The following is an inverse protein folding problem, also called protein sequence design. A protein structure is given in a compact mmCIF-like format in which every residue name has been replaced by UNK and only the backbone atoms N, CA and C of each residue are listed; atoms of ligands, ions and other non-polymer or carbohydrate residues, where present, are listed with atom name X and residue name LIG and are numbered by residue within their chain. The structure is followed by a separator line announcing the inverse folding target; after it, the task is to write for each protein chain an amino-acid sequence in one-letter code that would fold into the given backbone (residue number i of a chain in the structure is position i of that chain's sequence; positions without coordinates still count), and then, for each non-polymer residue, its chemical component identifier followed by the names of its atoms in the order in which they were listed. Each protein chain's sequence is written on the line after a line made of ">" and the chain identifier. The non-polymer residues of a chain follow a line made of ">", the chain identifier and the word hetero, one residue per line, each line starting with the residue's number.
data_IF_042536471462
#
_entry.id   IF_042536471462
#
_cell.length_a   1.000
_cell.length_b   1.000
_cell.length_c   1.000
_cell.angle_alpha   90.00
_cell.angle_beta   90.00
_cell.angle_gamma   90.00
#
_symmetry.space_group_name_H-M   'P 1'
#
loop_
_entity.id
_entity.type
_entity.pdbx_description
1 polymer ?
#
# COMPACT_ATOMS: atom_id res chain seq x y z
N UNK A 1 -21.59 -9.28 -6.68
CA UNK A 1 -21.62 -7.97 -6.32
C UNK A 1 -19.99 -6.92 -6.55
N UNK A 2 -20.15 -6.26 -7.73
CA UNK A 2 -18.92 -5.72 -8.56
C UNK A 2 -18.82 -4.77 -6.98
N UNK A 3 -17.60 -4.87 -5.97
CA UNK A 3 -17.23 -4.07 -5.03
C UNK A 3 -16.79 -2.47 -5.80
N UNK A 4 -17.46 -1.50 -5.81
CA UNK A 4 -16.98 -0.42 -6.41
C UNK A 4 -16.17 0.20 -5.43
N UNK A 5 -15.45 1.12 -5.77
CA UNK A 5 -14.17 1.62 -4.49
C UNK A 5 -14.51 2.95 -3.92
N UNK A 6 -14.83 2.79 -2.54
CA UNK A 6 -16.01 3.81 -1.84
C UNK A 6 -14.69 4.38 -1.38
N UNK A 7 -15.03 6.18 -1.32
CA UNK A 7 -13.87 7.47 -0.35
C UNK A 7 -13.91 6.69 0.67
N UNK A 8 -14.39 6.54 1.72
CA UNK A 8 -14.67 5.71 2.83
C UNK A 8 -13.05 4.93 3.08
N UNK A 9 -13.10 4.05 1.97
CA UNK A 9 -11.94 2.95 2.30
C UNK A 9 -10.74 4.00 1.55
N UNK A 10 -10.60 5.04 1.18
CA UNK A 10 -9.19 5.69 0.63
C UNK A 10 -9.56 6.40 1.79
N UNK A 11 -10.07 6.84 2.82
CA UNK A 11 -9.42 7.58 4.11
C UNK A 11 -8.76 6.51 4.92
N UNK A 12 -10.03 5.60 5.28
CA UNK A 12 -9.68 4.18 5.94
C UNK A 12 -7.79 3.73 6.02
N UNK A 13 -7.69 3.75 4.57
CA UNK A 13 -6.09 3.30 4.25
C UNK A 13 -5.49 4.62 4.36
N UNK A 14 -5.70 6.09 3.91
CA UNK A 14 -4.61 7.33 4.75
C UNK A 14 -4.36 6.87 6.41
N UNK A 15 -5.83 6.17 6.95
CA UNK A 15 -5.00 6.85 8.54
C UNK A 15 -4.16 5.43 8.93
N UNK A 16 -4.83 4.56 8.36
CA UNK A 16 -4.05 3.21 8.43
C UNK A 16 -2.15 3.39 8.02
N UNK A 17 -1.95 3.94 7.07
CA UNK A 17 -0.87 4.54 6.49
C UNK A 17 0.09 5.18 7.31
N UNK A 18 -0.72 5.77 9.12
CA UNK A 18 0.32 6.27 9.47
C UNK A 18 0.55 4.79 10.93
N UNK A 19 2.23 5.60 11.10
CA UNK A 19 2.63 4.39 11.75
C UNK A 19 3.72 5.02 12.80
N UNK A 20 3.98 3.64 13.74
CA UNK A 20 5.19 4.08 14.68
C UNK A 20 6.65 4.45 14.02
N UNK A 21 7.12 3.81 13.16
CA UNK A 21 8.10 4.12 12.12
C UNK A 21 8.52 4.96 10.94
N UNK A 22 8.93 6.04 11.49
CA UNK A 22 8.56 7.02 10.34
C UNK A 22 9.31 6.03 8.80
N UNK A 23 10.10 5.78 8.59
CA UNK A 23 10.25 5.36 7.18
C UNK A 23 9.25 4.63 6.91
N UNK A 24 8.53 3.56 7.49
CA UNK A 24 7.43 2.84 6.99
C UNK A 24 6.56 3.88 6.97
N UNK A 25 5.76 4.50 7.18
CA UNK A 25 4.97 5.68 7.29
C UNK A 25 5.42 6.44 5.76
N UNK A 26 6.46 6.78 6.07
CA UNK A 26 6.45 7.95 4.74
C UNK A 26 6.34 7.05 3.43
N UNK A 27 6.92 5.83 2.87
CA UNK A 27 6.94 4.74 2.10
C UNK A 27 5.82 4.47 1.48
N UNK A 28 4.84 4.39 3.18
CA UNK A 28 2.97 4.14 2.49
C UNK A 28 2.07 4.78 2.37
N UNK A 29 2.86 6.16 2.84
CA UNK A 29 1.76 7.61 2.50
C UNK A 29 2.16 7.89 1.07
N UNK A 30 3.54 7.34 0.69
CA UNK A 30 3.79 7.83 -0.89
C UNK A 30 3.06 7.29 -1.90
N UNK A 31 3.00 5.80 -1.22
CA UNK A 31 2.12 4.96 -2.34
C UNK A 31 0.93 5.03 -2.21
N UNK A 32 0.27 5.32 -0.93
CA UNK A 32 -1.37 6.12 -1.05
C UNK A 32 -2.06 7.32 -1.78
N UNK A 33 -0.47 8.16 -1.52
CA UNK A 33 -0.96 9.11 -2.98
C UNK A 33 -1.06 8.85 -3.99
N UNK A 34 -0.15 8.04 -4.52
CA UNK A 34 -0.06 7.34 -6.00
C UNK A 34 -1.60 6.72 -6.46
N UNK A 35 -2.32 5.50 -5.20
CA UNK A 35 -3.23 5.02 -5.33
C UNK A 35 -4.30 6.41 -5.78
N UNK A 36 -4.44 7.38 -4.89
CA UNK A 36 -5.50 8.25 -4.66
C UNK A 36 -5.61 8.93 -6.21
N UNK A 37 -4.52 9.08 -6.70
CA UNK A 37 -4.26 9.87 -8.11
C UNK A 37 -4.52 9.16 -9.31
N UNK A 38 -5.40 7.93 -9.44
CA UNK A 38 -5.77 6.89 -10.01
C UNK A 38 -6.84 7.23 -10.49
N UNK A 39 -7.35 7.13 -11.30
CA UNK A 39 -9.11 6.82 -12.38
C UNK A 39 -9.50 6.19 -11.50
N UNK A 40 -10.40 5.92 -11.25
CA UNK A 40 -11.57 5.18 -10.69
C UNK A 40 -12.20 4.21 -11.46
N UNK A 41 -12.21 4.47 -12.80
CA UNK A 41 -12.62 3.72 -13.13
C UNK A 41 -11.43 2.26 -14.00
N UNK A 42 -10.66 2.27 -13.61
CA UNK A 42 -9.39 1.56 -13.27
C UNK A 42 -9.72 0.19 -12.53
N UNK A 43 -10.05 -0.78 -13.33
CA UNK A 43 -9.75 -2.19 -12.98
C UNK A 43 -9.06 -2.80 -12.28
N UNK A 44 -7.76 -2.32 -12.61
CA UNK A 44 -6.68 -2.34 -11.74
C UNK A 44 -6.02 -2.03 -9.96
N UNK A 45 -7.06 -0.95 -10.44
CA UNK A 45 -7.13 -0.02 -8.98
C UNK A 45 -7.73 -1.07 -7.66
N UNK A 46 -9.10 -1.31 -7.88
CA UNK A 46 -9.68 -1.72 -6.96
C UNK A 46 -8.98 -3.38 -6.47
N UNK A 47 -8.32 -4.18 -7.36
CA UNK A 47 -7.35 -5.17 -6.64
C UNK A 47 -6.28 -5.03 -6.00
N UNK A 48 -5.65 -3.55 -6.74
CA UNK A 48 -4.72 -2.80 -5.82
C UNK A 48 -4.78 -2.32 -4.32
N UNK A 49 -5.95 -1.72 -4.63
CA UNK A 49 -6.52 -1.06 -3.07
C UNK A 49 -6.75 -1.74 -2.24
N UNK A 50 -7.16 -3.83 -2.67
CA UNK A 50 -7.51 -4.48 -2.00
C UNK A 50 -6.79 -4.89 -1.18
N UNK A 51 -5.36 -5.41 -2.28
CA UNK A 51 -4.08 -5.84 -1.62
C UNK A 51 -3.59 -5.02 -0.78
N UNK A 52 -3.44 -3.62 -0.48
CA UNK A 52 -2.36 -2.98 0.10
C UNK A 52 -3.69 -2.55 1.23
N UNK A 53 -4.70 -2.38 1.48
CA UNK A 53 -5.89 -2.58 2.40
C UNK A 53 -5.23 -3.56 3.49
N UNK A 54 -5.28 -5.05 2.94
CA UNK A 54 -4.30 -5.82 3.53
C UNK A 54 -3.34 -6.02 4.12
N UNK A 55 -2.13 -5.57 3.43
CA UNK A 55 -1.19 -5.22 4.10
C UNK A 55 -1.12 -4.21 4.99
N UNK A 56 -1.60 -3.40 5.13
CA UNK A 56 -1.94 -2.21 5.96
C UNK A 56 -2.45 -3.28 7.54
N UNK A 57 -2.71 -4.02 7.58
CA UNK A 57 -2.81 -5.10 9.14
C UNK A 57 -1.93 -5.54 9.67
N UNK A 58 -0.60 -5.33 9.09
CA UNK A 58 0.49 -6.11 9.27
C UNK A 58 1.09 -4.59 10.31
N UNK A 59 1.87 -5.63 11.18
CA UNK A 59 2.56 -4.40 11.90
C UNK A 59 3.80 -3.70 11.28
N UNK A 60 4.29 -2.57 12.02
CA UNK A 60 5.63 -2.00 11.68
C UNK A 60 6.99 -2.91 11.34
N UNK A 61 7.10 -3.67 12.41
CA UNK A 61 8.10 -4.29 11.94
C UNK A 61 8.46 -5.15 10.81
N UNK A 62 7.16 -6.15 10.87
CA UNK A 62 7.17 -7.21 9.36
C UNK A 62 6.77 -5.67 7.85
N UNK A 63 6.36 -5.15 8.08
CA UNK A 63 6.17 -4.06 7.09
C UNK A 63 7.81 -3.63 6.96
N UNK A 64 8.32 -3.31 8.16
CA UNK A 64 9.83 -2.59 7.79
C UNK A 64 11.06 -3.56 7.31
N UNK A 65 10.55 -4.74 7.83
CA UNK A 65 11.45 -6.14 7.53
C UNK A 65 11.65 -5.90 5.25
N UNK A 66 10.06 -6.51 4.95
CA UNK A 66 9.13 -6.60 3.88
C UNK A 66 10.04 -5.37 2.74
N UNK A 67 9.70 -4.30 3.33
CA UNK A 67 10.30 -2.65 2.76
C UNK A 67 11.90 -2.90 2.83
N UNK A 68 13.01 -3.64 3.68
CA UNK A 68 14.29 -3.51 3.64
C UNK A 68 14.64 -4.78 2.37
N UNK A 69 14.22 -5.67 2.19
CA UNK A 69 13.94 -7.19 1.67
C UNK A 69 12.42 -7.57 1.17
N UNK A 70 12.05 -7.26 -0.19
CA UNK A 70 11.19 -8.04 -0.82
C UNK A 70 10.87 -8.86 -0.64
N UNK A 71 12.07 -10.07 -0.80
CA UNK A 71 12.02 -11.43 -1.29
C UNK A 71 11.43 -11.91 0.15
N UNK A 72 11.78 -11.38 1.31
CA UNK A 72 11.28 -12.12 2.40
C UNK A 72 9.77 -11.91 2.38
N UNK A 73 8.86 -11.08 2.00
CA UNK A 73 7.46 -11.24 2.21
C UNK A 73 7.45 -11.85 1.36
N UNK A 74 5.37 -12.48 1.71
CA UNK A 74 4.84 -13.35 1.44
C UNK A 74 4.61 -13.00 -0.33
N UNK A 75 4.67 -14.11 -1.04
CA UNK A 75 4.07 -14.24 -2.43
C UNK A 75 3.13 -13.13 -2.82
N UNK A 76 2.08 -12.90 -2.63
CA UNK A 76 0.88 -12.66 -2.40
C UNK A 76 1.05 -10.96 -2.18
N UNK A 77 2.35 -10.66 -1.81
CA UNK A 77 2.89 -9.07 -1.02
C UNK A 77 4.07 -8.70 -1.85
N UNK A 78 4.92 -9.88 -2.50
CA UNK A 78 6.44 -9.32 -2.95
C UNK A 78 6.20 -8.26 -3.99
N UNK A 79 5.14 -8.47 -5.09
CA UNK A 79 4.70 -7.74 -5.68
C UNK A 79 4.32 -6.09 -5.56
N UNK A 80 3.54 -6.21 -4.74
CA UNK A 80 2.95 -4.44 -3.94
C UNK A 80 4.24 -4.08 -2.92
N UNK A 81 5.15 -4.80 -2.42
CA UNK A 81 6.58 -3.95 -1.79
C UNK A 81 7.24 -3.71 -3.28
N UNK A 82 7.38 -4.28 -4.00
CA UNK A 82 8.42 -4.04 -5.05
C UNK A 82 7.86 -2.41 -5.87
N UNK A 83 6.49 -2.30 -5.72
CA UNK A 83 6.51 -1.55 -6.37
C UNK A 83 5.79 -0.40 -5.50
N UNK A 84 6.19 -0.10 -4.12
CA UNK A 84 5.63 0.45 -2.96
C UNK A 84 7.03 1.36 -2.99
N UNK A 85 8.36 0.32 -2.87
CA UNK A 85 9.90 0.63 -2.66
C UNK A 85 10.54 1.23 -3.99
N UNK A 86 9.62 1.07 -5.35
CA UNK A 86 10.19 1.63 -6.30
C UNK A 86 9.72 2.94 -6.56
N UNK A 87 7.84 3.13 -6.17
CA UNK A 87 7.48 4.55 -6.49
C UNK A 87 8.24 5.46 -5.39
N UNK A 88 8.95 4.93 -3.87
CA UNK A 88 9.41 5.83 -3.66
C UNK A 88 11.02 6.08 -3.80
N UNK A 89 11.46 5.29 -4.61
CA UNK A 89 12.85 5.83 -5.07
C UNK A 89 13.09 6.73 -6.44
N UNK A 90 12.04 6.51 -7.44
CA UNK A 90 11.70 7.15 -8.30
C UNK A 90 11.16 8.43 -8.25
N UNK A 91 10.69 9.20 -6.95
CA UNK A 91 9.91 10.04 -6.97
C UNK A 91 11.51 11.26 -6.89
#
# INVERSE_FOLDING_TARGET
>A
MSKTLHPLHFKAMQLNCRRGLAEVEVLLMAYWQQLANKPTDDRSLLQECQLFERLLLENDQQLFEWLLSPTQAPTDYRGLIARIRAHYLEK
#
